data_IF_565311292653
#
_entry.id   IF_565311292653
#
_cell.length_a   1.000
_cell.length_b   1.000
_cell.length_c   1.000
_cell.angle_alpha   90.00
_cell.angle_beta   90.00
_cell.angle_gamma   90.00
#
_symmetry.space_group_name_H-M   'P 1'
#
loop_
_entity.id
_entity.type
_entity.pdbx_description
1 polymer ?
#
# COMPACT_ATOMS: atom_id res chain seq x y z
N UNK A 1 -30.48 15.70 -13.71
CA UNK A 1 -29.65 14.46 -13.59
C UNK A 1 -29.20 14.35 -12.39
N UNK A 2 -29.28 13.60 -11.91
CA UNK A 2 -28.57 13.51 -10.33
C UNK A 2 -26.71 13.98 -10.52
N UNK A 3 -26.75 13.96 -8.97
CA UNK A 3 -24.59 14.46 -9.18
C UNK A 3 -24.32 12.79 -9.24
N UNK A 4 -23.56 12.80 -10.09
CA UNK A 4 -22.15 11.78 -9.93
C UNK A 4 -21.40 11.62 -8.60
N UNK A 5 -21.52 10.96 -7.72
CA UNK A 5 -20.79 11.16 -6.58
C UNK A 5 -19.64 10.43 -7.09
N UNK A 6 -18.26 11.58 -6.54
CA UNK A 6 -16.83 10.51 -6.55
C UNK A 6 -16.44 9.76 -6.07
N UNK A 7 -15.98 9.10 -6.32
CA UNK A 7 -15.71 7.60 -5.21
C UNK A 7 -13.98 7.88 -5.03
N UNK A 8 -14.07 7.78 -3.72
CA UNK A 8 -12.69 7.17 -3.58
C UNK A 8 -12.66 5.92 -2.41
N UNK A 9 -11.80 5.24 -2.69
CA UNK A 9 -10.90 3.75 -2.15
C UNK A 9 -9.69 4.05 -1.28
N UNK A 10 -10.47 4.08 -0.35
CA UNK A 10 -8.77 4.15 0.83
C UNK A 10 -7.91 2.70 1.44
N UNK A 11 -8.68 2.11 0.51
CA UNK A 11 -8.12 0.61 1.01
C UNK A 11 -7.47 -0.55 -0.31
N UNK A 12 -6.63 0.04 -0.98
CA UNK A 12 -5.99 -0.70 -1.95
C UNK A 12 -4.52 -0.85 -1.59
N UNK A 13 -3.91 -2.13 -1.38
CA UNK A 13 -3.33 -2.94 -1.36
C UNK A 13 -2.37 -2.58 -2.44
N UNK A 14 -1.42 -1.41 -2.80
CA UNK A 14 -0.40 -1.27 -3.91
C UNK A 14 1.16 -1.51 -2.66
N UNK A 15 1.53 -2.55 -3.05
CA UNK A 15 2.77 -3.25 -2.36
C UNK A 15 3.83 -3.76 -2.56
N UNK A 16 4.85 -3.66 -2.63
CA UNK A 16 6.63 -4.25 -3.57
C UNK A 16 6.57 -6.12 -2.86
N UNK A 17 5.52 -6.72 -3.56
CA UNK A 17 5.54 -7.91 -3.68
C UNK A 17 6.10 -8.66 -3.49
N UNK A 18 7.52 -8.46 -4.13
CA UNK A 18 9.07 -9.15 -4.04
C UNK A 18 9.73 -9.45 -2.85
N UNK A 19 8.96 -8.76 -1.89
CA UNK A 19 9.36 -8.37 -0.27
C UNK A 19 8.82 -9.76 0.65
N UNK A 20 7.44 -10.39 -0.03
CA UNK A 20 6.89 -11.29 0.30
C UNK A 20 7.68 -12.80 1.03
N UNK A 21 7.57 -12.93 1.95
CA UNK A 21 8.10 -14.14 2.44
C UNK A 21 7.82 -15.56 2.07
N UNK A 22 8.37 -16.24 1.33
CA UNK A 22 7.92 -17.51 0.91
C UNK A 22 6.78 -18.02 1.12
N UNK A 23 6.58 -18.44 2.73
CA UNK A 23 5.48 -19.23 3.58
C UNK A 23 4.01 -18.39 3.14
N UNK A 24 4.62 -16.95 3.60
CA UNK A 24 2.83 -16.01 3.13
C UNK A 24 2.87 -16.02 1.38
N UNK A 25 3.68 -16.59 0.81
CA UNK A 25 3.08 -16.18 -0.69
C UNK A 25 2.44 -17.77 -0.90
N UNK A 26 2.75 -18.15 -0.36
CA UNK A 26 1.54 -20.08 -0.46
C UNK A 26 0.35 -19.29 -0.19
N UNK A 27 -0.07 -18.55 0.79
CA UNK A 27 -1.62 -18.67 0.69
C UNK A 27 -2.20 -17.30 0.02
N UNK A 28 -1.50 -16.67 -1.13
CA UNK A 28 -1.61 -15.44 -1.68
C UNK A 28 -2.07 -16.03 -3.17
N UNK A 29 -1.24 -17.35 -3.62
CA UNK A 29 -1.68 -17.44 -5.19
C UNK A 29 -2.62 -18.67 -4.95
N UNK A 30 -3.65 -18.06 -5.23
CA UNK A 30 -4.57 -19.10 -5.70
C UNK A 30 -4.99 -19.51 -7.48
N UNK A 31 -4.27 -18.33 -8.19
CA UNK A 31 -4.34 -18.64 -9.59
C UNK A 31 -3.30 -17.94 -10.09
N UNK A 32 -1.96 -18.37 -10.71
CA UNK A 32 -1.16 -18.25 -11.43
C UNK A 32 -1.00 -16.74 -12.47
N UNK A 33 -2.33 -16.42 -13.28
CA UNK A 33 -2.46 -15.90 -13.82
C UNK A 33 -2.60 -14.13 -13.41
N UNK A 34 -3.36 -14.89 -12.67
CA UNK A 34 -4.25 -13.65 -11.80
C UNK A 34 -3.08 -12.88 -10.87
N UNK A 35 -2.43 -13.96 -10.52
CA UNK A 35 -1.17 -13.41 -9.95
C UNK A 35 -0.09 -12.74 -10.80
N UNK A 36 0.14 -12.82 -11.82
CA UNK A 36 0.97 -12.45 -12.67
C UNK A 36 0.57 -10.84 -13.28
N UNK A 37 -0.60 -10.44 -13.02
CA UNK A 37 -1.23 -9.33 -13.56
C UNK A 37 -1.40 -8.20 -12.19
N UNK A 38 -1.38 -8.87 -11.23
CA UNK A 38 -1.47 -8.87 -9.79
C UNK A 38 -0.22 -7.85 -9.55
N UNK A 39 0.76 -8.36 -10.16
CA UNK A 39 2.11 -8.17 -9.81
C UNK A 39 2.36 -7.15 -10.60
N UNK A 40 2.23 -6.95 -12.08
CA UNK A 40 1.90 -5.69 -12.71
C UNK A 40 1.65 -4.60 -12.57
N UNK A 41 0.39 -4.61 -11.61
CA UNK A 41 -0.60 -3.51 -11.39
C UNK A 41 0.03 -3.09 -10.30
N UNK A 42 1.19 -4.05 -9.38
CA UNK A 42 1.83 -3.42 -8.31
C UNK A 42 3.04 -2.89 -8.55
N UNK A 43 3.41 -3.14 -9.81
CA UNK A 43 4.90 -2.34 -10.74
C UNK A 43 4.32 -1.48 -11.21
N UNK A 44 3.16 -1.15 -12.23
CA UNK A 44 2.96 0.10 -13.01
C UNK A 44 1.79 0.89 -12.49
N UNK A 45 1.50 2.19 -12.12
CA UNK A 45 1.31 2.69 -11.72
C UNK A 45 -0.04 3.57 -13.10
N UNK A 46 0.84 3.54 -13.96
CA UNK A 46 -0.69 3.77 -15.58
C UNK A 46 -1.37 2.73 -15.39
N UNK A 47 -1.64 1.36 -15.56
CA UNK A 47 -2.35 0.48 -15.42
C UNK A 47 -2.87 0.24 -14.23
N UNK A 48 -2.51 0.71 -12.82
CA UNK A 48 -3.31 0.91 -12.11
C UNK A 48 -4.74 2.08 -12.38
N UNK A 49 -4.23 2.96 -12.74
CA UNK A 49 -5.03 4.18 -13.30
C UNK A 49 -6.33 3.61 -14.03
N UNK A 50 -5.61 2.97 -15.21
CA UNK A 50 -6.44 2.25 -15.85
C UNK A 50 -7.66 1.95 -15.34
N UNK A 51 -7.31 0.83 -14.49
CA UNK A 51 -8.55 -0.29 -13.72
C UNK A 51 -9.26 1.05 -12.68
N UNK A 52 -8.54 2.02 -12.24
CA UNK A 52 -9.60 3.06 -11.53
C UNK A 52 -10.27 3.46 -12.01
N UNK A 53 -9.80 4.08 -13.61
CA UNK A 53 -10.80 4.81 -14.83
C UNK A 53 -12.07 3.76 -14.87
N UNK A 54 -11.74 2.50 -15.19
CA UNK A 54 -12.47 1.47 -15.79
C UNK A 54 -13.68 1.33 -14.01
N UNK A 55 -13.22 1.27 -13.39
CA UNK A 55 -14.53 1.30 -12.11
C UNK A 55 -15.30 2.04 -11.98
N UNK A 56 -14.60 3.41 -12.61
CA UNK A 56 -15.60 4.82 -11.97
C UNK A 56 -14.90 5.02 -10.41
N UNK A 57 -13.48 4.91 -10.39
CA UNK A 57 -13.14 5.40 -9.05
C UNK A 57 -12.27 6.39 -9.36
N UNK A 58 -12.27 7.67 -8.52
CA UNK A 58 -11.35 9.07 -8.52
C UNK A 58 -10.30 9.02 -8.05
N UNK A 59 -9.99 8.48 -6.57
CA UNK A 59 -8.77 8.35 -6.10
C UNK A 59 -9.02 7.41 -5.19
N UNK A 60 -7.62 6.18 -4.85
CA UNK A 60 -6.86 5.52 -4.09
C UNK A 60 -6.03 5.65 -3.50
N UNK A 61 -6.65 5.45 -1.81
CA UNK A 61 -5.48 5.37 -0.93
C UNK A 61 -4.78 4.00 -1.07
N UNK A 62 -3.25 4.10 -0.66
CA UNK A 62 -2.64 2.91 -1.38
C UNK A 62 -1.62 2.75 0.20
N UNK A 63 -2.55 1.64 0.76
CA UNK A 63 -2.65 1.39 1.69
C UNK A 63 -1.13 0.33 2.32
N UNK A 64 -0.13 0.93 2.76
CA UNK A 64 0.90 -0.51 3.07
C UNK A 64 0.25 -0.86 4.81
N UNK A 65 1.84 -1.72 4.98
CA UNK A 65 2.34 -1.57 6.46
C UNK A 65 3.50 -2.71 6.39
N UNK A 66 4.58 -2.23 7.51
CA UNK A 66 5.38 -2.73 7.98
C UNK A 66 4.79 -3.72 8.85
N UNK A 67 5.93 -5.00 8.29
CA UNK A 67 5.87 -6.37 8.94
C UNK A 67 7.00 -7.38 8.41
N UNK A 68 8.01 -7.04 8.96
CA UNK A 68 9.53 -7.63 8.78
C UNK A 68 9.05 -9.25 8.97
N UNK A 69 9.05 -9.93 10.29
CA UNK A 69 8.38 -10.65 11.00
C UNK A 69 7.53 -12.03 10.27
N UNK A 70 6.17 -11.24 9.84
CA UNK A 70 5.33 -12.13 9.36
C UNK A 70 5.25 -11.92 7.67
N UNK A 71 5.39 -10.92 7.45
CA UNK A 71 4.99 -10.81 5.58
C UNK A 71 6.46 -10.44 4.76
N UNK A 72 7.36 -9.86 5.26
CA UNK A 72 8.87 -9.51 5.53
C UNK A 72 8.88 -8.12 4.52
N UNK A 73 8.17 -7.15 4.85
CA UNK A 73 7.59 -5.74 4.21
C UNK A 73 8.69 -5.26 5.33
N UNK A 74 9.39 -4.51 5.43
CA UNK A 74 10.78 -3.54 5.65
C UNK A 74 9.76 -1.97 5.93
N UNK A 75 10.64 -0.82 6.79
CA UNK A 75 10.09 0.42 6.13
C UNK A 75 10.49 0.90 4.84
N UNK A 76 10.97 0.03 3.63
CA UNK A 76 11.28 0.47 2.41
C UNK A 76 9.77 0.48 1.80
N UNK A 77 8.80 -0.37 2.49
CA UNK A 77 7.03 0.14 1.50
C UNK A 77 6.88 1.53 1.45
N UNK A 78 7.10 1.99 2.55
CA UNK A 78 6.78 3.74 2.47
C UNK A 78 7.51 4.29 1.43
N UNK A 79 8.98 4.14 1.24
CA UNK A 79 9.58 4.37 0.16
C UNK A 79 8.49 4.38 -1.07
N UNK A 80 8.41 2.57 -1.09
CA UNK A 80 7.60 2.64 -2.02
C UNK A 80 6.32 3.29 -2.41
N UNK A 81 5.22 2.85 -2.06
CA UNK A 81 3.69 3.79 -2.09
C UNK A 81 4.19 5.48 -2.01
N UNK A 82 4.96 6.27 -1.59
CA UNK A 82 5.27 7.33 -1.45
C UNK A 82 5.95 7.30 -3.49
N UNK A 83 6.56 6.09 -4.02
CA UNK A 83 7.19 6.82 -4.97
C UNK A 83 6.44 6.35 -6.11
N UNK A 84 5.03 5.13 -5.99
CA UNK A 84 4.31 4.82 -6.48
C UNK A 84 3.21 6.02 -7.11
N UNK A 85 2.87 6.55 -5.68
CA UNK A 85 1.75 7.81 -6.09
C UNK A 85 2.46 9.18 -6.72
N UNK A 86 3.59 9.40 -6.81
CA UNK A 86 4.29 10.56 -7.60
C UNK A 86 3.81 10.57 -8.72
N UNK A 87 3.51 9.54 -9.50
CA UNK A 87 3.05 9.38 -10.57
C UNK A 87 1.91 10.21 -11.06
N UNK A 88 0.71 9.92 -10.04
CA UNK A 88 -0.24 10.75 -10.21
C UNK A 88 -0.92 11.34 -9.00
N UNK A 89 0.04 12.52 -8.50
CA UNK A 89 -0.54 12.89 -7.05
C UNK A 89 -1.72 13.19 -6.73
N UNK A 90 -2.86 13.60 -8.07
CA UNK A 90 -4.22 13.95 -7.54
C UNK A 90 -5.10 13.12 -7.96
N UNK A 91 -4.60 11.51 -7.78
CA UNK A 91 -5.54 10.69 -8.16
C UNK A 91 -4.91 9.14 -6.78
N UNK A 92 -3.62 9.51 -6.63
CA UNK A 92 -3.17 8.52 -5.44
C UNK A 92 -2.55 9.22 -4.38
N UNK A 93 -2.95 7.99 -3.34
CA UNK A 93 -2.72 9.11 -1.66
C UNK A 93 -1.90 7.85 -1.14
N UNK A 94 -0.43 8.05 -1.18
CA UNK A 94 0.10 7.07 -0.42
C UNK A 94 -0.01 7.26 1.26
N UNK A 95 -0.42 6.10 1.65
CA UNK A 95 -0.21 6.10 3.40
C UNK A 95 1.13 5.06 3.56
N UNK A 96 1.85 5.56 4.87
CA UNK A 96 2.51 5.04 5.36
C UNK A 96 2.06 3.92 6.29
N UNK A 97 3.83 3.34 7.25
CA UNK A 97 3.05 2.60 8.60
C UNK A 97 4.59 2.56 9.15
N UNK A 98 4.50 2.39 10.15
CA UNK A 98 5.46 2.18 11.52
C UNK A 98 4.56 1.20 12.42
N UNK A 99 5.87 0.17 12.18
CA UNK A 99 5.82 -1.15 13.01
C UNK A 99 5.84 -1.00 14.54
N UNK A 100 5.12 -1.04 15.58
CA UNK A 100 4.98 -0.16 16.99
C UNK A 100 5.58 -0.99 17.79
N UNK A 101 6.21 -2.28 17.51
CA UNK A 101 7.26 -3.20 18.38
C UNK A 101 8.82 -3.43 17.37
N UNK A 102 8.93 -3.11 16.56
CA UNK A 102 9.96 -2.67 15.40
C UNK A 102 10.23 -1.59 15.07
N UNK A 103 10.10 -0.13 15.55
CA UNK A 103 10.42 0.86 15.10
C UNK A 103 11.22 1.08 16.54
N UNK A 104 12.53 1.78 16.58
CA UNK A 104 13.30 2.01 17.50
C UNK A 104 13.02 3.15 17.43
N UNK A 105 12.29 4.37 16.60
CA UNK A 105 12.12 5.80 16.84
C UNK A 105 10.72 5.93 16.25
N UNK A 106 10.00 6.13 16.57
CA UNK A 106 9.03 5.88 15.70
C UNK A 106 8.34 7.85 15.89
N UNK A 107 8.92 8.62 15.94
CA UNK A 107 8.40 9.73 16.24
C UNK A 107 9.73 10.45 14.97
N UNK A 108 10.87 10.02 14.96
CA UNK A 108 11.51 10.11 13.82
C UNK A 108 11.05 9.37 12.36
N UNK A 109 10.72 8.78 12.51
CA UNK A 109 10.16 7.60 11.34
C UNK A 109 8.71 8.67 10.97
N UNK A 110 7.72 9.07 11.99
CA UNK A 110 6.85 9.86 11.44
C UNK A 110 7.02 11.27 10.68
N UNK A 111 8.54 12.00 11.43
CA UNK A 111 8.57 12.80 10.64
C UNK A 111 8.95 12.76 9.44
N UNK A 112 10.04 11.34 8.68
CA UNK A 112 10.19 10.90 7.74
C UNK A 112 9.26 10.46 6.68
N UNK A 113 7.88 10.25 7.11
CA UNK A 113 6.85 9.89 6.45
C UNK A 113 6.45 11.31 5.82
N UNK A 114 6.26 12.06 7.24
CA UNK A 114 5.61 13.85 6.67
C UNK A 114 6.81 14.52 5.64
N UNK A 115 7.92 14.20 5.46
CA UNK A 115 8.59 14.58 4.18
C UNK A 115 8.79 14.15 3.23
N UNK A 116 8.16 12.57 3.08
CA UNK A 116 7.73 11.88 1.68
C UNK A 116 6.79 11.86 1.27
N UNK A 117 5.63 13.25 1.40
CA UNK A 117 4.62 13.40 1.27
C UNK A 117 3.32 12.40 1.85
N UNK A 118 3.66 11.49 2.99
CA UNK A 118 2.65 10.55 3.30
C UNK A 118 1.95 11.49 4.57
N UNK A 119 0.48 11.36 4.32
CA UNK A 119 -0.04 12.28 5.52
C UNK A 119 -1.60 11.61 5.83
N UNK A 120 -1.22 9.76 5.94
CA UNK A 120 -1.88 8.84 6.52
C UNK A 120 -1.31 7.55 6.93
N UNK A 121 -1.56 6.91 8.17
CA UNK A 121 -0.76 5.87 8.51
C UNK A 121 -1.50 4.25 8.47
N UNK A 122 -1.43 3.69 8.31
CA UNK A 122 -2.22 1.84 8.18
C UNK A 122 -1.30 1.11 8.82
N UNK A 123 -2.10 0.95 10.30
CA UNK A 123 -1.79 -0.07 11.65
C UNK A 123 -2.38 -1.07 11.16
N UNK A 124 -1.78 -2.38 11.34
CA UNK A 124 -1.97 -3.71 10.48
C UNK A 124 -2.11 -4.95 11.83
N UNK A 125 -2.71 -4.73 13.05
CA UNK A 125 -2.84 -5.83 13.76
C UNK A 125 -2.35 -7.26 13.42
N UNK A 126 -3.03 -7.99 12.62
CA UNK A 126 -2.98 -9.21 12.68
C UNK A 126 -1.38 -9.85 11.84
N UNK A 127 -0.93 -9.14 11.58
CA UNK A 127 0.98 -8.78 11.05
C UNK A 127 1.43 -8.06 11.43
N UNK A 128 0.94 -7.38 12.23
CA UNK A 128 2.11 -6.85 13.24
C UNK A 128 1.73 -6.79 14.83
N UNK A 129 1.19 -8.23 15.21
CA UNK A 129 0.98 -9.04 16.32
C UNK A 129 0.56 -7.85 17.47
N UNK A 130 -0.20 -7.40 17.31
CA UNK A 130 -0.92 -6.09 18.26
C UNK A 130 -2.30 -7.07 18.52
N UNK A 131 -2.85 -6.69 20.07
CA UNK A 131 -3.91 -7.06 20.74
C UNK A 131 -4.10 -6.68 21.40
N UNK A 132 -5.35 -6.05 21.64
CA UNK A 132 -5.69 -5.45 22.67
C UNK A 132 -5.46 -6.03 24.27
#
# INVERSE_FOLDING_TARGET
MGRAYMAIDVHVHIMPWWMIKPEAATSLKRDARAFEELIRIMEDPDRFIELLDAAGVQKAGLINYVSPDIMGFTEEVNDFSAQYARRYPDRLIPFGSVHPRFSKDPAGEMNRLADLGIRAIKIHPPHQLIYP
#
